data_IF_833595378898
#
_entry.id   IF_833595378898
#
_cell.length_a   1.000
_cell.length_b   1.000
_cell.length_c   1.000
_cell.angle_alpha   90.00
_cell.angle_beta   90.00
_cell.angle_gamma   90.00
#
_symmetry.space_group_name_H-M   'P 1'
#
loop_
_entity.id
_entity.type
_entity.pdbx_description
1 polymer ?
#
# COMPACT_ATOMS: atom_id res chain seq x y z
N UNK A 1 -31.78 29.63 37.24
CA UNK A 1 -32.30 28.66 35.80
C UNK A 1 -31.06 28.26 35.12
N UNK A 2 -30.33 27.36 34.68
CA UNK A 2 -29.42 26.96 33.99
C UNK A 2 -30.26 26.44 32.68
N UNK A 3 -29.84 26.62 31.69
CA UNK A 3 -30.28 26.11 30.07
C UNK A 3 -29.77 24.75 30.04
N UNK A 4 -30.62 24.18 29.46
CA UNK A 4 -30.69 22.41 29.40
C UNK A 4 -29.29 22.81 28.03
N UNK A 5 -28.40 21.81 28.06
CA UNK A 5 -26.93 21.43 27.07
C UNK A 5 -27.50 20.46 26.49
N UNK A 6 -28.71 20.41 25.51
CA UNK A 6 -29.13 19.13 24.68
C UNK A 6 -29.07 20.34 23.34
N UNK A 7 -28.20 20.88 22.50
CA UNK A 7 -28.87 20.61 21.38
C UNK A 7 -27.35 21.02 20.50
N UNK A 8 -26.38 19.71 20.30
CA UNK A 8 -25.22 19.92 19.19
C UNK A 8 -25.98 18.81 17.76
N UNK A 9 -27.05 19.28 16.98
CA UNK A 9 -27.24 19.31 15.59
C UNK A 9 -25.57 19.70 14.94
N UNK A 10 -24.55 18.63 15.09
CA UNK A 10 -23.49 18.70 14.14
C UNK A 10 -24.03 18.46 12.99
N UNK A 11 -23.48 19.69 11.94
CA UNK A 11 -23.98 20.03 10.10
C UNK A 11 -24.19 18.65 9.69
N UNK A 12 -24.76 18.25 9.09
CA UNK A 12 -24.91 17.18 8.05
C UNK A 12 -23.60 17.09 7.52
N UNK A 13 -22.73 16.73 7.77
CA UNK A 13 -21.57 16.42 6.67
C UNK A 13 -22.37 14.82 5.87
N UNK A 14 -22.89 14.90 4.81
CA UNK A 14 -22.84 14.00 3.87
C UNK A 14 -21.92 12.90 3.97
N UNK A 15 -21.94 11.37 5.54
CA UNK A 15 -21.27 10.36 5.33
C UNK A 15 -21.84 10.19 3.97
N UNK A 16 -20.58 9.89 3.01
CA UNK A 16 -20.49 9.28 1.73
C UNK A 16 -20.53 7.91 2.00
N UNK A 17 -20.94 6.85 2.00
CA UNK A 17 -20.79 5.40 2.32
C UNK A 17 -19.27 4.88 1.77
N UNK A 18 -18.42 4.62 2.55
CA UNK A 18 -17.34 3.45 2.52
C UNK A 18 -17.65 2.40 2.03
N UNK A 19 -17.01 1.88 1.07
CA UNK A 19 -17.19 0.60 0.28
C UNK A 19 -15.62 -0.08 0.17
N UNK A 20 -14.96 -1.23 0.44
CA UNK A 20 -13.80 -2.03 0.48
C UNK A 20 -14.23 -3.03 -0.65
N UNK A 21 -13.81 -3.18 -1.48
CA UNK A 21 -13.84 -4.32 -2.28
C UNK A 21 -12.59 -5.18 -2.27
N UNK A 22 -12.62 -6.46 -1.68
CA UNK A 22 -11.35 -7.12 -1.19
C UNK A 22 -11.96 -9.14 -1.54
N UNK A 23 -10.55 -9.17 -1.42
CA UNK A 23 -10.76 -11.18 -0.97
C UNK A 23 -10.19 -11.59 0.19
N UNK A 24 -10.85 -12.18 1.00
CA UNK A 24 -10.78 -12.73 2.10
C UNK A 24 -9.25 -13.49 2.25
N UNK A 25 -8.59 -14.16 1.49
CA UNK A 25 -7.07 -14.52 1.64
C UNK A 25 -6.12 -13.84 1.12
N UNK A 26 -6.49 -12.20 0.87
CA UNK A 26 -5.57 -11.17 0.35
C UNK A 26 -5.31 -10.82 1.55
N UNK A 27 -3.71 -10.71 1.69
CA UNK A 27 -2.89 -9.70 2.63
C UNK A 27 -2.84 -8.36 2.17
N UNK A 28 -3.88 -7.75 0.83
CA UNK A 28 -3.80 -6.57 0.36
C UNK A 28 -5.26 -6.08 0.73
N UNK A 29 -6.09 -6.84 0.87
CA UNK A 29 -7.85 -6.41 1.45
C UNK A 29 -7.37 -6.42 2.81
N UNK A 30 -6.48 -6.77 3.44
CA UNK A 30 -6.40 -7.10 5.20
C UNK A 30 -5.43 -5.22 5.72
N UNK A 31 -4.94 -5.05 5.18
CA UNK A 31 -4.31 -3.67 5.78
C UNK A 31 -5.45 -2.91 5.15
N UNK A 32 -6.18 -3.10 4.34
CA UNK A 32 -7.35 -2.10 4.03
C UNK A 32 -8.36 -2.06 5.25
N UNK A 33 -8.69 -3.24 5.53
CA UNK A 33 -9.50 -3.81 6.39
C UNK A 33 -9.42 -3.23 8.00
N UNK A 34 -7.92 -3.25 7.98
CA UNK A 34 -7.35 -2.83 9.52
C UNK A 34 -7.54 -1.28 9.69
N UNK A 35 -6.75 -0.96 8.35
CA UNK A 35 -6.78 0.79 8.47
C UNK A 35 -8.23 1.56 9.10
N UNK A 36 -9.60 0.78 8.22
CA UNK A 36 -10.50 1.63 8.56
C UNK A 36 -11.44 1.10 9.70
N UNK A 37 -10.77 -0.26 10.58
CA UNK A 37 -10.99 -0.23 12.04
C UNK A 37 -10.32 0.60 12.76
N UNK A 38 -8.90 0.77 12.73
CA UNK A 38 -8.33 1.71 13.33
C UNK A 38 -8.48 3.07 14.15
N UNK A 39 -9.15 3.62 12.22
CA UNK A 39 -9.51 4.80 12.50
C UNK A 39 -11.15 4.98 12.74
N UNK A 40 -11.91 3.77 13.37
CA UNK A 40 -12.87 4.25 13.21
C UNK A 40 -14.28 4.49 12.45
N UNK A 41 -13.67 3.95 11.19
CA UNK A 41 -14.34 4.38 9.94
C UNK A 41 -15.34 3.02 9.65
N UNK A 42 -16.79 3.03 9.35
CA UNK A 42 -17.45 2.36 8.93
C UNK A 42 -17.68 2.34 7.50
N UNK A 43 -17.53 1.02 7.10
CA UNK A 43 -17.53 0.51 5.62
C UNK A 43 -18.32 -0.89 5.39
N UNK A 44 -18.88 -0.55 4.40
CA UNK A 44 -19.12 -2.20 3.68
C UNK A 44 -18.05 -2.95 3.30
N UNK A 45 -18.23 -3.84 3.19
CA UNK A 45 -17.10 -4.94 2.73
C UNK A 45 -17.89 -6.05 1.86
N UNK A 46 -17.53 -5.97 0.71
CA UNK A 46 -17.52 -6.54 -0.76
C UNK A 46 -16.39 -7.51 -1.07
N UNK A 47 -17.04 -8.78 -0.89
CA UNK A 47 -16.37 -10.50 -1.37
C UNK A 47 -15.97 -9.80 -2.52
N UNK A 48 -14.87 -10.07 -3.08
CA UNK A 48 -14.99 -10.71 -4.90
C UNK A 48 -14.29 -11.66 -5.37
N UNK A 49 -15.38 -12.70 -6.21
CA UNK A 49 -14.66 -14.06 -6.86
C UNK A 49 -13.50 -13.13 -7.66
N UNK A 50 -12.29 -13.20 -7.78
CA UNK A 50 -11.17 -13.16 -8.44
C UNK A 50 -11.38 -14.18 -9.79
N UNK A 51 -11.66 -15.11 -9.73
CA UNK A 51 -12.23 -15.96 -11.06
C UNK A 51 -13.14 -15.24 -11.74
N UNK A 52 -14.24 -14.59 -11.19
CA UNK A 52 -15.59 -13.98 -12.08
C UNK A 52 -15.93 -12.89 -11.57
N UNK A 53 -14.78 -11.95 -11.50
CA UNK A 53 -14.65 -10.47 -10.91
C UNK A 53 -16.23 -9.39 -10.98
N UNK A 54 -16.70 -8.81 -10.16
CA UNK A 54 -18.01 -7.69 -10.14
C UNK A 54 -18.07 -7.16 -11.32
N UNK A 55 -18.58 -6.73 -12.24
CA UNK A 55 -18.85 -5.21 -12.82
C UNK A 55 -18.67 -3.98 -12.39
N UNK A 56 -18.73 -4.20 -11.23
CA UNK A 56 -18.80 -2.96 -10.05
C UNK A 56 -16.82 -2.40 -9.85
N UNK A 57 -15.90 -4.26 -9.53
CA UNK A 57 -14.52 -3.75 -9.59
C UNK A 57 -14.45 -3.71 -10.97
N UNK A 58 -14.56 -4.21 -11.88
CA UNK A 58 -14.41 -3.69 -13.26
C UNK A 58 -14.50 -2.37 -13.55
N UNK A 59 -15.74 -1.69 -13.46
CA UNK A 59 -16.07 -0.23 -12.95
C UNK A 59 -14.47 0.67 -12.50
N UNK A 60 -14.51 0.12 -11.44
CA UNK A 60 -14.04 0.84 -10.30
C UNK A 60 -12.17 0.76 -10.31
N UNK A 61 -11.95 0.09 -11.14
CA UNK A 61 -10.39 -0.42 -11.52
C UNK A 61 -10.04 -1.07 -13.00
N UNK A 62 -10.76 -0.29 -13.98
CA UNK A 62 -10.79 -0.70 -15.35
C UNK A 62 -9.38 -1.27 -16.10
N UNK A 63 -8.72 -0.27 -15.22
CA UNK A 63 -7.01 -0.72 -15.85
C UNK A 63 -6.41 -2.13 -15.33
N UNK A 64 -5.93 -1.98 -13.96
CA UNK A 64 -5.59 -3.17 -13.33
C UNK A 64 -6.71 -4.69 -13.13
N UNK A 65 -7.87 -3.99 -13.26
CA UNK A 65 -9.23 -5.22 -12.61
C UNK A 65 -8.46 -5.68 -11.45
N UNK A 66 -7.98 -5.37 -10.26
CA UNK A 66 -7.48 -5.83 -8.85
C UNK A 66 -8.03 -5.32 -7.73
N UNK A 67 -7.78 -6.09 -7.14
CA UNK A 67 -8.34 -6.36 -5.32
C UNK A 67 -6.75 -5.68 -4.53
N UNK A 68 -7.17 -4.87 -3.50
CA UNK A 68 -8.26 -4.21 -2.52
C UNK A 68 -8.76 -2.65 -3.52
N UNK A 69 -9.74 -2.26 -3.58
CA UNK A 69 -10.38 -0.93 -4.04
C UNK A 69 -11.38 -0.40 -3.02
N UNK A 70 -10.54 0.91 -2.73
CA UNK A 70 -11.93 1.55 -1.43
C UNK A 70 -12.22 2.71 -2.10
N UNK A 71 -13.55 2.39 -1.93
CA UNK A 71 -14.30 3.47 -2.93
C UNK A 71 -15.52 4.41 -2.00
N UNK A 72 -15.47 5.84 -2.04
CA UNK A 72 -15.63 6.62 -1.15
C UNK A 72 -16.80 7.57 -2.03
N UNK A 73 -18.61 7.41 -1.89
CA UNK A 73 -18.86 7.55 -3.14
C UNK A 73 -18.75 6.20 -4.06
N UNK A 74 -18.57 7.53 -5.25
CA UNK A 74 -18.28 6.91 -6.63
C UNK A 74 -17.02 7.08 -7.24
N UNK A 75 -16.17 7.64 -6.38
CA UNK A 75 -14.55 7.98 -6.06
C UNK A 75 -13.70 6.71 -5.89
N UNK A 76 -13.10 5.94 -6.83
CA UNK A 76 -12.36 4.63 -6.58
C UNK A 76 -10.91 5.14 -6.09
N UNK A 77 -10.74 4.36 -5.34
CA UNK A 77 -9.03 4.75 -4.72
C UNK A 77 -8.35 3.12 -4.85
N UNK A 78 -8.07 2.78 -6.15
CA UNK A 78 -7.07 1.34 -6.15
C UNK A 78 -6.03 1.47 -5.68
N UNK A 79 -5.17 0.20 -5.00
CA UNK A 79 -4.32 0.46 -4.83
C UNK A 79 -3.10 0.40 -5.53
N UNK A 80 -2.50 1.28 -6.22
CA UNK A 80 -1.37 1.82 -7.42
C UNK A 80 -0.19 0.81 -7.29
N UNK A 81 0.64 1.00 -6.19
CA UNK A 81 1.66 0.57 -5.89
C UNK A 81 1.73 -1.03 -6.01
N UNK A 82 1.01 -2.01 -5.98
CA UNK A 82 0.62 -3.41 -6.06
C UNK A 82 0.74 -3.64 -7.40
N UNK A 83 -0.01 -2.69 -8.31
CA UNK A 83 0.41 -2.84 -9.91
C UNK A 83 1.53 -2.63 -10.37
N UNK A 84 2.22 -1.74 -9.89
CA UNK A 84 3.87 -1.41 -10.07
C UNK A 84 4.74 -2.29 -9.77
N UNK A 85 4.84 -2.68 -8.34
CA UNK A 85 5.48 -3.97 -7.83
C UNK A 85 5.19 -5.08 -8.57
N UNK A 86 4.30 -4.96 -9.18
CA UNK A 86 3.79 -6.17 -10.33
C UNK A 86 4.59 -6.49 -11.57
N UNK A 87 5.33 -5.07 -12.07
CA UNK A 87 5.92 -4.98 -13.35
C UNK A 87 7.41 -5.47 -13.05
N UNK A 88 7.96 -5.17 -11.99
CA UNK A 88 8.92 -5.56 -11.51
C UNK A 88 9.68 -7.36 -11.57
N UNK A 89 8.49 -7.92 -11.36
CA UNK A 89 8.24 -9.09 -11.32
C UNK A 89 8.07 -9.99 -12.68
N UNK A 90 7.54 -9.15 -13.41
CA UNK A 90 7.26 -9.73 -15.04
C UNK A 90 8.13 -8.80 -16.21
N UNK A 91 8.21 -7.80 -16.17
CA UNK A 91 9.03 -6.94 -16.93
C UNK A 91 10.69 -7.29 -16.89
N UNK A 92 11.39 -6.66 -18.07
CA UNK A 92 12.73 -6.71 -18.42
C UNK A 92 12.58 -5.74 -19.25
N UNK A 93 14.39 -5.41 -19.43
CA UNK A 93 14.56 -4.18 -19.95
C UNK A 93 13.79 -2.88 -20.44
N UNK A 94 13.10 -2.74 -21.47
CA UNK A 94 12.89 -0.67 -21.33
C UNK A 94 11.44 -1.09 -20.70
N UNK A 95 10.48 -2.30 -20.51
CA UNK A 95 9.32 -2.42 -19.40
C UNK A 95 9.75 -2.25 -18.27
N UNK A 96 10.61 -2.76 -17.67
CA UNK A 96 11.49 -2.49 -16.03
C UNK A 96 11.82 -1.45 -15.99
N UNK A 97 12.35 -0.45 -16.85
CA UNK A 97 12.70 0.87 -16.87
C UNK A 97 12.11 2.03 -16.36
N UNK A 98 11.06 1.48 -17.96
CA UNK A 98 9.66 2.10 -17.69
C UNK A 98 8.82 2.46 -16.31
N UNK A 99 8.88 1.29 -15.88
CA UNK A 99 7.99 0.78 -14.26
C UNK A 99 9.08 1.36 -12.75
N UNK A 100 10.43 1.40 -13.26
CA UNK A 100 11.72 1.66 -12.07
C UNK A 100 11.21 3.33 -12.13
N UNK A 101 10.99 3.93 -13.52
CA UNK A 101 10.73 5.29 -13.49
C UNK A 101 9.83 5.79 -13.08
N UNK A 102 8.20 5.28 -13.40
CA UNK A 102 6.60 5.54 -12.68
C UNK A 102 6.99 5.42 -11.08
N UNK A 103 7.35 4.59 -10.63
CA UNK A 103 7.34 3.80 -9.39
C UNK A 103 8.52 5.28 -8.46
N UNK A 104 9.98 5.46 -9.17
CA UNK A 104 10.50 6.79 -8.66
C UNK A 104 10.02 7.58 -8.21
N UNK A 105 8.83 8.05 -9.03
CA UNK A 105 8.21 9.54 -9.20
C UNK A 105 6.90 9.50 -8.21
N UNK A 106 6.33 8.48 -8.31
CA UNK A 106 5.16 8.13 -7.18
C UNK A 106 6.13 8.05 -5.64
N UNK A 107 6.96 7.35 -5.63
CA UNK A 107 7.71 7.71 -4.17
C UNK A 107 8.26 9.55 -4.26
N UNK A 108 9.10 9.84 -5.22
CA UNK A 108 9.08 11.51 -4.55
C UNK A 108 7.93 12.06 -4.30
N UNK A 109 6.79 11.98 -5.21
CA UNK A 109 5.76 12.56 -3.86
C UNK A 109 5.63 11.88 -3.11
N UNK A 110 5.64 10.61 -2.52
CA UNK A 110 4.80 10.11 -1.14
C UNK A 110 6.50 10.89 -0.11
N UNK A 111 7.36 10.84 -0.54
CA UNK A 111 8.28 11.28 0.43
C UNK A 111 8.27 12.60 1.00
N UNK A 112 7.83 13.56 -0.39
CA UNK A 112 7.75 14.63 0.02
C UNK A 112 6.47 15.40 0.39
N UNK A 113 5.03 14.68 0.59
CA UNK A 113 3.57 14.95 0.99
C UNK A 113 3.33 14.08 1.97
N UNK A 114 3.70 12.72 1.38
CA UNK A 114 3.31 11.37 2.77
C UNK A 114 4.04 11.48 3.92
N UNK A 115 4.93 11.28 3.76
CA UNK A 115 6.33 11.08 4.98
C UNK A 115 6.79 12.46 5.21
N UNK A 116 7.28 13.39 4.54
CA UNK A 116 7.37 15.05 4.87
C UNK A 116 8.35 14.77 5.67
N UNK A 117 8.60 15.39 6.69
CA UNK A 117 9.34 15.39 8.01
C UNK A 117 8.98 14.42 9.25
N UNK A 118 8.15 13.97 8.80
CA UNK A 118 7.72 12.76 10.03
C UNK A 118 8.46 11.56 9.96
N UNK A 119 9.00 11.52 11.38
CA UNK A 119 9.57 10.25 11.35
C UNK A 119 8.78 8.97 10.88
N UNK A 120 7.80 8.51 11.42
CA UNK A 120 6.84 7.71 10.51
C UNK A 120 5.67 8.27 9.97
N UNK A 121 5.04 7.39 8.71
CA UNK A 121 3.57 7.96 8.33
C UNK A 121 2.76 8.42 9.13
N UNK A 122 2.47 7.94 10.59
CA UNK A 122 1.72 7.91 11.29
C UNK A 122 2.31 9.05 12.26
N UNK A 123 3.41 9.88 12.02
CA UNK A 123 3.60 10.92 13.00
C UNK A 123 5.17 10.37 13.63
N UNK A 124 4.94 10.34 14.79
CA UNK A 124 5.95 9.79 16.06
C UNK A 124 5.57 8.65 16.31
N UNK A 125 4.64 7.71 16.04
CA UNK A 125 4.18 6.86 16.34
C UNK A 125 3.86 5.98 14.81
N UNK A 126 4.17 4.46 14.62
CA UNK A 126 4.05 3.70 13.68
C UNK A 126 2.48 3.63 13.42
N UNK A 127 1.87 3.74 12.09
CA UNK A 127 0.58 3.61 12.16
C UNK A 127 0.54 2.33 10.98
N UNK A 128 -0.94 2.07 10.30
CA UNK A 128 -0.90 0.73 9.12
C UNK A 128 0.01 1.04 8.40
N UNK A 129 0.12 2.61 7.73
CA UNK A 129 1.03 2.69 6.49
C UNK A 129 2.36 2.25 6.54
N UNK A 130 2.95 2.55 7.97
CA UNK A 130 4.28 2.23 8.17
C UNK A 130 4.41 0.46 7.71
N UNK A 131 3.61 -0.08 8.62
CA UNK A 131 3.53 -1.50 8.20
C UNK A 131 3.27 -2.15 7.47
N UNK A 132 2.20 -1.74 6.14
CA UNK A 132 1.95 -1.71 5.19
C UNK A 132 3.07 -1.71 3.80
N UNK A 133 3.56 -0.35 3.84
CA UNK A 133 4.71 -0.12 2.93
C UNK A 133 6.53 -0.56 3.59
N UNK A 134 6.27 -1.16 5.17
CA UNK A 134 7.81 -0.71 5.60
C UNK A 134 7.94 -2.75 5.06
N UNK A 135 6.68 -3.36 5.17
CA UNK A 135 7.24 -5.07 4.57
C UNK A 135 7.11 -5.01 3.33
N UNK A 136 6.52 -4.28 2.45
CA UNK A 136 7.06 -4.30 0.48
C UNK A 136 7.90 -3.87 0.71
N UNK A 137 8.75 -2.64 1.03
CA UNK A 137 9.91 -2.13 0.99
C UNK A 137 11.57 -3.45 1.36
N UNK A 138 10.93 -3.76 2.50
CA UNK A 138 12.34 -5.02 3.07
C UNK A 138 12.29 -6.28 1.43
N UNK A 139 10.97 -6.79 1.33
CA UNK A 139 10.87 -7.13 -0.46
C UNK A 139 11.27 -7.09 -1.25
N UNK A 140 11.31 -5.87 -1.43
CA UNK A 140 11.46 -5.22 -2.85
C UNK A 140 13.17 -4.93 -2.59
N UNK A 141 14.03 -4.71 -1.71
CA UNK A 141 15.52 -4.50 -2.10
C UNK A 141 15.85 -6.02 -2.67
N UNK A 142 15.36 -6.83 -2.17
CA UNK A 142 15.60 -8.19 -2.82
C UNK A 142 15.57 -8.06 -4.37
N UNK A 143 14.12 -7.26 -4.65
CA UNK A 143 14.12 -7.93 -6.49
C UNK A 143 14.74 -6.87 -6.84
N UNK A 144 15.14 -5.32 -6.45
CA UNK A 144 15.74 -4.62 -7.01
C UNK A 144 17.43 -5.17 -7.16
N UNK A 145 17.98 -5.71 -6.60
CA UNK A 145 19.22 -6.41 -6.24
C UNK A 145 19.22 -7.46 -7.67
N UNK A 146 18.02 -8.74 -7.49
CA UNK A 146 18.03 -9.37 -8.39
C UNK A 146 17.82 -9.04 -9.89
N UNK A 147 17.16 -8.22 -10.04
CA UNK A 147 16.78 -7.30 -11.29
C UNK A 147 18.05 -6.38 -11.78
N UNK A 148 19.09 -6.16 -10.60
CA UNK A 148 19.79 -5.20 -11.27
C UNK A 148 19.61 -3.70 -11.47
N UNK A 149 18.39 -3.15 -10.38
CA UNK A 149 17.77 -2.26 -10.42
C UNK A 149 17.67 -1.07 -9.28
N UNK A 150 17.65 0.09 -9.43
CA UNK A 150 18.18 0.93 -8.21
C UNK A 150 16.69 1.82 -8.26
N UNK A 151 16.13 2.60 -7.37
CA UNK A 151 14.54 2.52 -7.18
C UNK A 151 14.65 3.48 -5.78
N UNK A 152 15.26 2.53 -4.68
CA UNK A 152 15.16 3.61 -3.31
C UNK A 152 16.74 3.45 -2.76
N UNK A 153 16.97 4.79 -3.64
CA UNK A 153 18.31 5.08 -2.97
C UNK A 153 18.54 6.14 -2.26
N UNK A 154 19.17 5.83 -1.26
CA UNK A 154 19.25 7.10 0.16
C UNK A 154 19.92 8.74 -0.90
N UNK A 155 20.43 8.62 -2.24
CA UNK A 155 20.47 10.22 -2.72
C UNK A 155 19.46 10.90 -3.60
N UNK A 156 18.16 10.28 -3.83
CA UNK A 156 17.05 10.13 -4.45
C UNK A 156 15.86 10.14 -3.42
N UNK A 157 15.66 9.10 -2.22
CA UNK A 157 14.97 9.08 -1.52
C UNK A 157 15.32 9.29 0.10
N UNK A 158 15.89 10.04 0.03
CA UNK A 158 17.08 9.72 1.76
C UNK A 158 15.89 9.22 2.74
N UNK A 159 14.48 10.35 3.06
CA UNK A 159 13.91 10.31 3.76
C UNK A 159 13.26 9.03 4.00
N UNK A 160 12.65 8.29 2.75
CA UNK A 160 12.00 7.23 2.67
C UNK A 160 13.10 5.92 3.29
N UNK A 161 14.01 6.16 2.47
CA UNK A 161 15.25 5.15 3.02
C UNK A 161 15.49 5.02 3.99
N UNK A 162 15.66 6.27 5.29
CA UNK A 162 15.54 5.95 6.73
C UNK A 162 14.70 5.63 7.12
N UNK A 163 13.39 5.91 6.84
CA UNK A 163 12.15 5.24 7.63
C UNK A 163 12.13 4.13 7.35
N UNK A 164 12.44 3.07 5.82
CA UNK A 164 12.75 2.00 5.58
C UNK A 164 13.33 0.99 6.76
N UNK A 165 14.52 1.20 6.98
CA UNK A 165 15.52 0.73 7.75
C UNK A 165 14.77 0.90 9.17
N UNK A 166 14.38 1.78 9.53
CA UNK A 166 13.33 1.92 10.98
C UNK A 166 12.76 1.38 11.11
N UNK A 167 11.51 1.31 9.91
CA UNK A 167 10.31 0.49 10.21
C UNK A 167 10.47 -1.17 10.46
N UNK A 168 11.66 -1.51 9.23
CA UNK A 168 11.93 -2.72 9.32
C UNK A 168 12.43 -3.62 10.67
N UNK A 169 13.13 -2.41 11.64
CA UNK A 169 13.65 -3.29 12.18
C UNK A 169 12.58 -3.49 13.41
N UNK A 170 11.25 -2.75 13.63
CA UNK A 170 10.29 -3.08 14.23
C UNK A 170 8.87 -4.07 14.26
N UNK A 171 9.02 -4.21 12.47
CA UNK A 171 8.25 -5.48 12.09
C UNK A 171 8.77 -6.59 11.93
N UNK A 172 10.23 -6.35 11.47
CA UNK A 172 11.01 -7.86 11.04
C UNK A 172 11.38 -8.59 12.16
N UNK A 173 12.08 -8.17 13.08
CA UNK A 173 12.94 -8.64 14.04
C UNK A 173 12.51 -10.37 14.28
N UNK A 174 10.73 -10.39 14.24
CA UNK A 174 10.32 -11.62 15.15
C UNK A 174 9.27 -12.53 13.66
N UNK A 175 9.08 -11.56 12.70
CA UNK A 175 7.67 -12.37 11.80
C UNK A 175 8.03 -12.14 10.35
N UNK A 176 9.22 -11.85 9.62
CA UNK A 176 9.73 -11.93 8.52
C UNK A 176 10.54 -12.32 8.36
N UNK A 177 10.53 -13.40 7.10
CA UNK A 177 12.32 -14.38 6.57
C UNK A 177 13.78 -13.77 6.97
N UNK A 178 14.63 -13.97 6.93
CA UNK A 178 15.50 -13.33 7.19
C UNK A 178 15.78 -13.15 5.22
N UNK A 179 17.09 -11.99 5.35
CA UNK A 179 17.10 -11.27 4.20
C UNK A 179 17.60 -12.46 2.61
N UNK A 180 18.65 -13.04 3.24
CA UNK A 180 19.31 -14.35 2.61
C UNK A 180 18.21 -15.19 1.75
N UNK A 181 17.13 -15.97 2.64
CA UNK A 181 16.09 -16.31 2.37
C UNK A 181 14.99 -15.69 1.09
N UNK A 182 14.91 -14.63 1.63
CA UNK A 182 13.88 -14.17 0.48
C UNK A 182 14.72 -14.13 -1.00
N UNK A 183 15.66 -13.11 -0.92
CA UNK A 183 16.66 -13.13 -2.07
C UNK A 183 16.42 -14.41 -2.99
N UNK A 184 17.08 -15.51 -2.03
CA UNK A 184 17.17 -16.75 -2.46
C UNK A 184 15.65 -17.08 -3.61
N UNK A 185 14.96 -16.99 -2.42
CA UNK A 185 13.21 -17.13 -3.08
C UNK A 185 12.79 -16.72 -4.12
N UNK A 186 12.98 -15.20 -4.48
CA UNK A 186 12.95 -14.15 -4.98
C UNK A 186 13.81 -15.06 -6.48
N UNK A 187 15.22 -14.87 -6.39
CA UNK A 187 15.48 -15.55 -7.54
C UNK A 187 15.20 -16.53 -8.10
N UNK A 188 14.83 -18.01 -7.09
CA UNK A 188 14.32 -18.93 -8.06
C UNK A 188 13.16 -18.94 -8.78
N UNK A 189 12.58 -17.75 -8.16
CA UNK A 189 11.03 -17.45 -8.96
C UNK A 189 11.55 -16.82 -10.45
N UNK A 190 12.19 -16.14 -10.31
CA UNK A 190 12.76 -15.30 -11.56
C UNK A 190 13.08 -16.03 -12.63
N UNK A 191 13.66 -17.15 -11.99
CA UNK A 191 14.83 -17.85 -12.77
C UNK A 191 13.72 -19.14 -14.00
N UNK A 192 11.88 -18.97 -13.32
CA UNK A 192 10.55 -19.78 -13.57
C UNK A 192 10.00 -19.04 -14.79
N UNK A 193 10.33 -18.15 -14.93
CA UNK A 193 9.80 -17.00 -15.80
C UNK A 193 10.44 -16.57 -17.04
#
# INVERSE_FOLDING_TARGET
MLPCFSCLALPFFLMHEVKLYGSWPSPFSHRIIWALKLKGVEYEYIEEDLSNKSESLLKYNPVYKKIPVLVHGDKPIAESLVATFSAFYRGSGEELEKAATELLESLKILEEQGLGDKRFFGGESINLVDISYGALGYGFAALEEAKGVKVLEPRTLPRLHAWLRTSSSFVVKENIPAYDKMLAYTMKKLARN
#
